data_IF_360519874538
#
_entry.id   IF_360519874538
#
_cell.length_a   1.000
_cell.length_b   1.000
_cell.length_c   1.000
_cell.angle_alpha   90.00
_cell.angle_beta   90.00
_cell.angle_gamma   90.00
#
_symmetry.space_group_name_H-M   'P 1'
#
loop_
_entity.id
_entity.type
_entity.pdbx_description
1 polymer ?
#
# COMPACT_ATOMS: atom_id res chain seq x y z
N UNK A 1 5.82 14.91 16.66
CA UNK A 1 4.78 15.77 15.75
C UNK A 1 3.62 15.55 15.85
N UNK A 2 2.97 17.06 16.03
CA UNK A 2 1.71 17.04 17.10
C UNK A 2 0.55 15.51 16.32
N UNK A 3 -0.82 15.89 16.66
CA UNK A 3 -2.02 15.08 16.51
C UNK A 3 -2.18 14.97 14.74
N UNK A 4 -2.00 16.50 14.23
CA UNK A 4 -2.26 16.86 13.45
C UNK A 4 -1.25 17.54 12.33
N UNK A 5 -0.28 17.14 11.72
CA UNK A 5 0.54 17.54 10.88
C UNK A 5 0.40 18.36 9.93
N UNK A 6 0.58 19.39 9.15
CA UNK A 6 -0.07 19.89 8.22
C UNK A 6 0.19 19.28 7.03
N UNK A 7 -0.89 18.40 5.92
CA UNK A 7 -0.68 17.63 5.05
C UNK A 7 -0.35 18.49 3.92
N UNK A 8 1.34 19.06 3.76
CA UNK A 8 1.65 19.89 2.55
C UNK A 8 2.49 19.14 1.87
N UNK A 9 1.74 18.66 0.16
CA UNK A 9 3.42 18.00 -0.49
C UNK A 9 4.26 18.78 -0.48
N UNK A 10 5.03 17.54 0.10
CA UNK A 10 6.46 18.19 -0.14
C UNK A 10 6.82 16.82 -1.46
N UNK A 11 8.17 17.62 -2.05
CA UNK A 11 8.80 16.63 -2.94
C UNK A 11 10.46 17.09 -3.22
N UNK A 12 11.14 15.96 -3.07
CA UNK A 12 12.38 15.64 -4.00
C UNK A 12 12.47 14.58 -4.40
N UNK A 13 13.10 14.22 -5.73
CA UNK A 13 13.27 12.67 -6.45
C UNK A 13 14.12 11.67 -5.54
N UNK A 14 14.40 11.98 -4.50
CA UNK A 14 15.38 10.88 -3.68
C UNK A 14 15.08 10.10 -2.85
N UNK A 15 13.53 10.42 -2.35
CA UNK A 15 12.45 9.50 -2.14
C UNK A 15 12.27 8.41 -2.86
N UNK A 16 12.26 8.49 -3.93
CA UNK A 16 12.21 6.95 -4.64
C UNK A 16 12.68 5.62 -4.89
N UNK A 17 13.91 6.28 -4.58
CA UNK A 17 14.76 4.98 -4.54
C UNK A 17 15.21 4.26 -3.02
N UNK A 18 14.17 4.44 -2.14
CA UNK A 18 14.38 4.13 -0.76
C UNK A 18 14.11 2.45 -0.90
N UNK A 19 12.55 2.15 -1.56
CA UNK A 19 11.46 0.93 -1.03
C UNK A 19 11.34 0.34 -2.57
N UNK A 20 12.32 0.76 -3.65
CA UNK A 20 11.90 -0.06 -4.78
C UNK A 20 12.61 -1.42 -4.89
N UNK A 21 12.99 -2.33 -3.69
CA UNK A 21 13.51 -3.37 -3.47
C UNK A 21 12.37 -4.20 -2.82
N UNK A 22 11.34 -3.58 -2.18
CA UNK A 22 10.00 -3.33 -2.10
C UNK A 22 8.82 -3.76 -2.93
N UNK A 23 8.50 -2.55 -3.56
CA UNK A 23 7.43 -2.88 -4.83
C UNK A 23 8.36 -1.08 -5.38
N UNK A 24 8.54 -1.83 -6.98
CA UNK A 24 7.83 -3.19 -7.71
C UNK A 24 8.26 -3.98 -7.31
N UNK A 25 9.77 -4.45 -7.03
CA UNK A 25 10.83 -5.63 -7.59
C UNK A 25 10.31 -6.45 -6.30
N UNK A 26 9.71 -6.68 -5.54
CA UNK A 26 9.49 -7.77 -5.06
C UNK A 26 10.49 -8.43 -4.08
N UNK A 27 11.60 -8.18 -4.12
CA UNK A 27 13.04 -8.99 -3.49
C UNK A 27 12.48 -8.63 -1.78
N UNK A 28 12.49 -7.53 -1.47
CA UNK A 28 11.87 -7.92 -0.05
C UNK A 28 10.03 -7.59 0.42
N UNK A 29 9.63 -8.21 1.13
CA UNK A 29 8.41 -8.87 1.16
C UNK A 29 8.19 -9.14 2.64
N UNK A 30 6.58 -9.53 2.69
CA UNK A 30 5.97 -10.25 4.28
C UNK A 30 7.28 -11.67 4.74
N UNK A 31 7.54 -12.25 3.74
CA UNK A 31 8.07 -13.37 3.28
C UNK A 31 9.55 -13.43 3.59
N UNK A 32 10.11 -12.44 3.52
CA UNK A 32 11.45 -11.88 3.62
C UNK A 32 12.13 -12.56 4.91
N UNK A 33 13.29 -12.69 5.09
CA UNK A 33 14.08 -12.27 6.29
C UNK A 33 13.06 -11.63 7.51
N UNK A 34 13.24 -11.79 8.83
CA UNK A 34 12.91 -10.66 9.37
C UNK A 34 13.48 -9.73 9.96
N UNK A 35 15.34 -9.70 10.00
CA UNK A 35 15.61 -8.55 9.57
C UNK A 35 15.26 -7.42 8.07
N UNK A 36 15.07 -8.28 7.17
CA UNK A 36 15.16 -7.62 6.00
C UNK A 36 14.11 -6.79 6.20
N UNK A 37 12.36 -7.54 6.43
CA UNK A 37 11.26 -6.73 6.52
C UNK A 37 11.94 -5.47 7.60
N UNK A 38 12.19 -5.97 8.82
CA UNK A 38 12.40 -5.05 9.80
C UNK A 38 12.61 -3.52 9.01
N UNK A 39 14.07 -4.23 8.11
CA UNK A 39 14.70 -2.74 7.36
C UNK A 39 13.22 -1.97 6.52
N UNK A 40 13.14 -2.69 5.89
CA UNK A 40 11.83 -1.57 5.16
C UNK A 40 10.67 -1.53 5.76
N UNK A 41 10.39 -1.99 7.52
CA UNK A 41 9.72 -1.23 7.59
C UNK A 41 9.93 -0.05 8.43
N UNK A 42 11.24 0.08 9.11
CA UNK A 42 12.26 0.85 9.53
C UNK A 42 12.38 2.21 8.59
N UNK A 43 12.27 1.95 7.61
CA UNK A 43 12.35 3.08 6.31
C UNK A 43 11.38 3.32 5.86
N UNK A 44 10.61 2.77 5.70
CA UNK A 44 8.63 3.49 6.01
C UNK A 44 8.53 4.25 6.85
N UNK A 45 9.10 3.94 8.35
CA UNK A 45 8.96 5.16 9.34
C UNK A 45 10.00 6.43 9.80
N UNK A 46 10.78 6.21 8.62
CA UNK A 46 11.74 7.18 9.06
C UNK A 46 11.71 8.26 7.95
N UNK A 47 11.08 7.76 6.44
CA UNK A 47 10.47 8.70 5.23
C UNK A 47 9.53 9.20 5.32
N UNK A 48 8.45 8.56 5.74
CA UNK A 48 6.59 8.57 5.75
C UNK A 48 6.47 9.85 4.55
N UNK A 49 6.97 9.46 3.44
CA UNK A 49 6.70 10.12 2.29
C UNK A 49 4.85 9.80 1.89
N UNK A 50 4.41 9.83 2.67
CA UNK A 50 2.79 9.56 2.52
C UNK A 50 1.97 10.97 1.56
N UNK A 51 2.79 12.01 1.69
CA UNK A 51 2.17 13.05 1.00
C UNK A 51 3.59 13.45 -0.25
N UNK A 52 4.22 12.91 -0.59
CA UNK A 52 5.56 12.75 -1.78
C UNK A 52 4.68 13.64 -2.47
N UNK A 53 5.03 14.40 -3.60
CA UNK A 53 4.38 15.02 -4.99
C UNK A 53 4.74 13.49 -6.03
N UNK A 54 5.71 12.81 -5.78
CA UNK A 54 6.16 12.06 -6.95
C UNK A 54 6.25 10.54 -6.78
N UNK A 55 6.36 10.67 -5.43
CA UNK A 55 6.73 8.76 -4.64
C UNK A 55 5.06 8.37 -4.35
N UNK A 56 4.06 9.19 -4.03
CA UNK A 56 3.06 8.34 -3.26
C UNK A 56 2.52 6.72 -4.36
N UNK A 57 2.96 6.65 -5.74
CA UNK A 57 2.42 5.77 -6.18
C UNK A 57 3.62 4.48 -5.73
N UNK A 58 4.37 4.56 -5.69
CA UNK A 58 5.38 3.40 -4.77
C UNK A 58 5.65 3.54 -3.78
N UNK A 59 5.32 4.38 -2.57
CA UNK A 59 5.65 4.61 -1.47
C UNK A 59 4.47 3.84 -0.53
N UNK A 60 3.50 4.10 -0.88
CA UNK A 60 1.85 3.27 -0.41
C UNK A 60 2.02 1.86 -0.42
N UNK A 61 2.25 1.48 -1.78
CA UNK A 61 2.22 0.10 -1.91
C UNK A 61 3.69 -0.68 -1.20
N UNK A 62 4.36 0.19 -1.48
CA UNK A 62 5.53 -0.36 -0.53
C UNK A 62 5.36 -0.90 0.73
N UNK A 63 5.00 0.34 1.46
CA UNK A 63 4.73 0.25 3.00
C UNK A 63 3.44 -1.13 3.29
N UNK A 64 2.77 -1.44 2.50
CA UNK A 64 1.74 -2.65 2.37
C UNK A 64 2.44 -4.12 2.42
N UNK A 65 3.24 -3.28 0.66
CA UNK A 65 4.09 -5.32 0.98
C UNK A 65 5.24 -5.57 1.68
N UNK A 66 5.32 -4.47 2.47
CA UNK A 66 6.07 -4.45 3.80
C UNK A 66 5.51 -5.26 4.62
N UNK A 67 4.33 -4.60 4.95
CA UNK A 67 3.20 -5.14 6.24
C UNK A 67 3.22 -3.74 7.11
N UNK A 68 2.82 -2.85 6.44
CA UNK A 68 3.29 -1.77 8.15
C UNK A 68 1.70 -1.28 8.36
N UNK A 69 1.36 -0.79 9.26
CA UNK A 69 0.14 -0.60 9.78
C UNK A 69 -1.11 -0.10 9.17
N UNK A 70 -1.54 -1.54 9.04
CA UNK A 70 -2.71 -0.99 7.88
C UNK A 70 -3.66 0.19 7.86
N UNK A 71 -4.08 0.36 9.40
CA UNK A 71 -4.78 1.95 9.94
C UNK A 71 -3.95 2.86 9.80
N UNK A 72 -2.83 2.83 9.52
CA UNK A 72 -1.86 4.37 9.29
C UNK A 72 -1.68 4.33 7.68
N UNK A 73 -1.74 3.26 7.16
CA UNK A 73 -2.13 3.34 5.56
C UNK A 73 -3.16 3.97 4.68
N UNK A 74 -4.44 3.41 5.24
CA UNK A 74 -5.76 4.18 5.64
C UNK A 74 -6.22 5.30 5.86
N UNK A 75 -5.23 5.44 7.06
CA UNK A 75 -5.31 7.07 7.16
C UNK A 75 -5.04 8.26 6.62
N UNK A 76 -3.49 7.74 5.81
CA UNK A 76 -3.13 8.38 5.00
C UNK A 76 -3.70 8.60 3.58
N UNK A 77 -3.87 7.13 2.94
CA UNK A 77 -4.93 7.78 1.82
C UNK A 77 -6.33 8.35 1.90
N UNK A 78 -6.94 7.59 2.93
CA UNK A 78 -7.98 8.86 3.50
C UNK A 78 -7.76 10.65 3.46
N UNK A 79 -6.88 11.15 4.21
CA UNK A 79 -6.41 12.02 4.06
C UNK A 79 -5.86 12.93 2.64
N UNK A 80 -5.17 11.73 1.63
CA UNK A 80 -4.77 12.35 0.47
C UNK A 80 -5.78 12.39 -0.64
N UNK A 81 -7.06 11.74 -0.11
CA UNK A 81 -7.93 11.60 -1.05
C UNK A 81 -9.04 13.42 -1.02
N UNK A 82 -9.02 13.15 0.49
CA UNK A 82 -9.81 14.43 1.28
C UNK A 82 -9.70 15.58 1.09
N UNK A 83 -7.61 15.80 1.12
CA UNK A 83 -7.00 17.19 1.62
C UNK A 83 -6.15 17.98 0.10
N UNK A 84 -5.94 16.79 -0.79
CA UNK A 84 -4.94 16.56 -1.93
C UNK A 84 -6.13 16.43 -2.82
N UNK A 85 -6.82 15.47 -3.29
CA UNK A 85 -8.04 15.15 -4.55
C UNK A 85 -8.55 16.40 -4.38
N UNK A 86 -8.20 16.92 -5.94
CA UNK A 86 -9.58 17.53 -6.52
C UNK A 86 -11.32 16.96 -6.37
N UNK A 87 -12.12 17.04 -7.20
CA UNK A 87 -13.92 16.97 -6.63
C UNK A 87 -14.04 15.56 -7.71
N UNK A 88 -12.89 15.70 -8.74
CA UNK A 88 -12.85 14.34 -9.51
C UNK A 88 -12.04 13.33 -9.21
N UNK A 89 -11.73 13.56 -8.10
CA UNK A 89 -10.85 12.76 -7.91
C UNK A 89 -9.31 12.19 -7.77
N UNK A 90 -9.18 13.19 -8.70
CA UNK A 90 -7.55 13.36 -9.61
C UNK A 90 -6.63 14.21 -8.00
N UNK A 91 -5.34 13.75 -8.23
CA UNK A 91 -4.44 14.40 -7.09
C UNK A 91 -3.85 16.02 -7.86
N UNK A 92 -4.18 17.11 -6.63
CA UNK A 92 -3.72 18.42 -7.17
C UNK A 92 -2.33 18.14 -6.29
N UNK A 93 -1.31 17.56 -7.14
CA UNK A 93 0.37 17.94 -6.74
C UNK A 93 1.46 18.42 -7.48
N UNK A 94 1.80 19.12 -7.29
CA UNK A 94 2.72 19.57 -8.16
C UNK A 94 4.18 19.31 -8.81
N UNK A 95 3.81 17.90 -8.59
CA UNK A 95 4.47 17.02 -9.54
C UNK A 95 4.26 15.85 -9.61
N UNK A 96 4.89 14.78 -10.46
CA UNK A 96 4.12 13.52 -11.30
C UNK A 96 3.68 13.94 -11.87
N UNK A 97 2.73 13.00 -12.42
CA UNK A 97 1.70 12.77 -13.12
C UNK A 97 0.37 11.88 -12.93
N UNK A 98 0.04 11.36 -14.29
CA UNK A 98 -1.18 10.05 -13.84
C UNK A 98 -0.79 8.96 -13.32
N UNK A 99 0.39 8.52 -12.94
CA UNK A 99 0.73 7.48 -12.08
C UNK A 99 0.25 7.76 -10.49
N UNK A 100 0.25 8.90 -10.12
CA UNK A 100 -0.22 9.05 -8.80
C UNK A 100 -1.79 8.81 -8.51
N UNK A 101 -2.65 8.54 -9.61
CA UNK A 101 -3.75 8.31 -9.46
C UNK A 101 -4.11 6.34 -9.15
N UNK A 102 -2.70 5.89 -9.35
CA UNK A 102 -3.00 4.51 -9.44
C UNK A 102 -2.50 4.63 -7.31
N UNK A 103 -2.01 5.63 -6.72
CA UNK A 103 -1.67 5.15 -5.38
C UNK A 103 -2.99 4.50 -4.59
N UNK A 104 -4.38 4.83 -4.57
CA UNK A 104 -5.18 4.16 -4.33
C UNK A 104 -5.75 2.52 -4.55
N UNK A 105 -5.81 2.45 -5.93
CA UNK A 105 -6.22 1.27 -6.30
C UNK A 105 -4.85 0.22 -6.29
N UNK A 106 -3.35 0.63 -6.25
CA UNK A 106 -2.45 -0.38 -5.98
C UNK A 106 -2.17 -0.38 -4.54
N UNK A 107 -2.02 0.26 -4.21
CA UNK A 107 -2.19 0.47 -2.56
C UNK A 107 -3.35 -0.71 -1.59
N UNK A 108 -4.72 -0.18 -2.19
CA UNK A 108 -5.77 -1.14 -1.75
C UNK A 108 -5.71 -3.09 -2.10
N UNK A 109 -5.35 -2.70 -3.29
CA UNK A 109 -5.28 -4.12 -3.98
C UNK A 109 -3.58 -5.16 -3.17
N UNK A 110 -2.76 -4.41 -2.76
CA UNK A 110 -1.30 -4.66 -2.39
C UNK A 110 -2.08 -4.89 -1.11
N UNK A 111 -3.05 -4.02 -0.44
CA UNK A 111 -3.76 -4.59 0.93
C UNK A 111 -4.10 -5.80 1.25
N UNK A 112 -4.92 -6.49 -0.14
CA UNK A 112 -6.08 -7.42 -0.16
C UNK A 112 -5.92 -8.44 -0.99
N UNK A 113 -4.31 -8.57 -1.34
CA UNK A 113 -3.83 -9.75 -2.39
C UNK A 113 -2.29 -9.37 -2.15
N UNK A 114 -1.75 -10.02 -1.68
CA UNK A 114 -0.10 -10.14 -2.60
C UNK A 114 0.44 -11.99 -2.53
N UNK A 115 0.57 -11.72 -3.78
CA UNK A 115 0.92 -13.26 -4.53
C UNK A 115 2.36 -13.24 -5.57
N UNK A 116 3.20 -12.40 -4.69
CA UNK A 116 5.03 -12.18 -5.69
C UNK A 116 6.30 -12.66 -5.12
N UNK A 117 5.67 -13.85 -3.62
CA UNK A 117 6.74 -14.36 -2.74
C UNK A 117 6.29 -15.60 -3.42
N UNK A 118 6.60 -15.92 -2.13
CA UNK A 118 6.35 -18.18 -2.38
C UNK A 118 4.69 -18.13 -2.34
N UNK A 119 4.13 -17.42 -1.30
CA UNK A 119 2.41 -18.04 -0.99
C UNK A 119 1.28 -16.70 -2.15
N UNK A 120 0.43 -17.56 -1.98
CA UNK A 120 -0.48 -16.47 -2.17
C UNK A 120 -1.38 -15.66 -0.82
N UNK A 121 -1.07 -14.39 -0.18
CA UNK A 121 -2.30 -14.08 0.89
C UNK A 121 -2.86 -13.14 0.93
N UNK A 122 -4.04 -13.35 1.42
CA UNK A 122 -5.51 -12.40 0.89
C UNK A 122 -5.95 -11.73 2.46
N UNK A 123 -5.80 -10.92 2.64
CA UNK A 123 -6.12 -9.65 3.46
C UNK A 123 -4.54 -9.92 3.90
N UNK A 124 -3.27 -9.77 3.30
CA UNK A 124 -1.99 -9.85 3.98
C UNK A 124 -1.57 -8.56 4.99
N UNK A 125 -2.26 -7.32 4.27
CA UNK A 125 -1.73 -5.68 5.04
C UNK A 125 -3.03 -5.24 5.35
N UNK A 126 -4.22 -5.81 5.78
CA UNK A 126 -5.38 -5.37 6.36
C UNK A 126 -6.14 -5.11 7.57
N UNK A 127 -6.91 -4.47 8.70
CA UNK A 127 -7.00 -4.24 9.30
C UNK A 127 -8.25 -5.78 9.74
N UNK A 128 -7.47 -6.48 10.83
CA UNK A 128 -7.90 -7.61 11.08
C UNK A 128 -9.55 -7.62 11.47
N UNK A 129 -10.24 -6.29 12.07
CA UNK A 129 -11.47 -5.97 12.45
C UNK A 129 -12.21 -5.43 11.85
N UNK A 130 -11.60 -5.05 10.55
CA UNK A 130 -12.46 -4.62 9.99
C UNK A 130 -12.72 -5.58 8.53
N UNK A 131 -14.24 -5.60 8.01
CA UNK A 131 -14.86 -6.27 7.21
C UNK A 131 -14.10 -6.27 6.18
N UNK A 132 -14.18 -7.15 5.12
CA UNK A 132 -13.60 -6.78 3.56
C UNK A 132 -13.83 -7.26 2.62
N UNK A 133 -14.47 -7.56 1.04
CA UNK A 133 -14.21 -8.65 -0.05
C UNK A 133 -13.60 -8.16 -1.25
N UNK A 134 -12.78 -8.78 -2.18
CA UNK A 134 -12.50 -8.92 -3.16
C UNK A 134 -13.47 -9.85 -4.32
N UNK A 135 -12.98 -9.47 -5.49
CA UNK A 135 -13.47 -10.34 -6.16
C UNK A 135 -12.11 -10.14 -7.52
N UNK A 136 -11.51 -11.62 -8.33
CA UNK A 136 -11.29 -11.56 -9.28
C UNK A 136 -10.05 -11.17 -9.39
N UNK A 137 -8.99 -10.70 -8.21
CA UNK A 137 -7.98 -9.69 -8.41
C UNK A 137 -6.29 -10.93 -8.54
N UNK A 138 -5.88 -10.55 -9.80
CA UNK A 138 -5.02 -11.31 -10.37
C UNK A 138 -3.96 -11.66 -9.93
N UNK A 139 -3.65 -12.75 -9.03
CA UNK A 139 -2.18 -13.40 -8.56
C UNK A 139 -1.20 -13.71 -9.81
N UNK A 140 0.28 -13.91 -9.42
CA UNK A 140 1.20 -14.10 -9.97
C UNK A 140 1.09 -15.60 -10.34
N UNK A 141 1.09 -16.24 -11.42
CA UNK A 141 0.74 -17.71 -11.93
C UNK A 141 -0.47 -17.52 -12.88
N UNK A 142 -0.82 -16.34 -12.96
CA UNK A 142 -2.50 -16.27 -13.93
C UNK A 142 -3.71 -16.79 -13.00
N UNK A 143 -3.74 -16.61 -11.90
CA UNK A 143 -5.10 -17.50 -11.06
C UNK A 143 -5.94 -15.78 -10.74
N UNK A 144 -6.82 -16.42 -10.67
CA UNK A 144 -7.86 -15.54 -10.24
C UNK A 144 -8.86 -15.43 -9.15
N UNK A 145 -8.25 -14.69 -8.13
CA UNK A 145 -8.66 -14.89 -6.30
C UNK A 145 -9.36 -14.06 -5.78
N UNK A 146 -10.61 -14.50 -4.90
CA UNK A 146 -11.83 -13.41 -4.50
C UNK A 146 -11.74 -14.44 -2.81
N UNK A 147 -12.04 -13.10 -1.99
CA UNK A 147 -11.96 -13.74 -0.84
C UNK A 147 -12.74 -12.78 0.11
N UNK A 148 -13.16 -13.03 1.21
CA UNK A 148 -14.23 -12.34 2.05
C UNK A 148 -13.58 -12.30 3.60
N UNK A 149 -13.44 -11.39 4.18
CA UNK A 149 -13.03 -11.36 5.92
C UNK A 149 -14.26 -11.05 6.87
N UNK A 150 -14.51 -11.29 7.76
CA UNK A 150 -15.67 -11.40 8.66
C UNK A 150 -15.11 -11.60 9.75
N UNK A 151 -15.38 -10.73 10.97
CA UNK A 151 -15.23 -10.53 12.62
C UNK A 151 -13.78 -11.25 12.61
N UNK A 152 -12.78 -10.76 11.51
CA UNK A 152 -11.71 -11.49 11.91
C UNK A 152 -11.26 -12.54 11.36
N UNK A 153 -11.99 -12.69 10.48
CA UNK A 153 -11.44 -14.44 9.87
C UNK A 153 -11.99 -14.19 8.48
N UNK A 154 -10.98 -15.41 7.76
CA UNK A 154 -10.92 -15.51 6.30
C UNK A 154 -12.52 -16.61 6.44
N UNK A 155 -13.83 -15.52 5.54
CA UNK A 155 -14.59 -16.44 5.29
C UNK A 155 -14.51 -17.30 4.54
N UNK A 156 -13.99 -17.04 3.17
CA UNK A 156 -13.67 -18.19 2.08
C UNK A 156 -12.50 -17.66 1.22
N UNK A 157 -11.91 -18.25 0.54
CA UNK A 157 -10.83 -17.95 -0.61
C UNK A 157 -11.32 -19.04 -1.95
N UNK A 158 -11.48 -17.98 -3.03
CA UNK A 158 -11.43 -18.95 -4.26
C UNK A 158 -10.32 -18.23 -4.90
N UNK A 159 -10.28 -19.47 -5.84
CA UNK A 159 -9.23 -19.50 -6.90
C UNK A 159 -9.70 -20.26 -7.78
N UNK A 160 -9.63 -19.44 -9.24
CA UNK A 160 -9.77 -20.01 -10.56
C UNK A 160 -8.95 -19.71 -11.39
#
# INVERSE_FOLDING_TARGET
FGPNPPVRPVGSSAGMDALQVVFPAWNIGLESQSRLRRAALDTVDYLRLWYDSNDTSSFYPAAADAGYDPKVILRHLRLLVRRIGYSNFAYAMPAGGIENEATVPTTIAAMLLQSYQRNIHVFPDWPKRQDASFGDLLAVGDFRVSSRLTDGQVAYVRIV
#
